data_IF_196366768185
#
_entry.id   IF_196366768185
#
_cell.length_a   1.000
_cell.length_b   1.000
_cell.length_c   1.000
_cell.angle_alpha   90.00
_cell.angle_beta   90.00
_cell.angle_gamma   90.00
#
_symmetry.space_group_name_H-M   'P 1'
#
loop_
_entity.id
_entity.type
_entity.pdbx_description
1 polymer ?
#
# COMPACT_ATOMS: atom_id res chain seq x y z
N UNK A 1 -2.27 6.39 -22.44
CA UNK A 1 -0.95 5.67 -22.20
C UNK A 1 0.44 6.37 -21.97
N UNK A 2 1.11 6.63 -20.93
CA UNK A 2 1.88 7.33 -20.45
C UNK A 2 3.29 7.30 -21.09
N UNK A 3 4.34 8.56 -21.52
CA UNK A 3 5.36 8.69 -22.58
C UNK A 3 6.29 7.96 -21.94
N UNK A 4 7.19 7.53 -22.36
CA UNK A 4 8.39 7.06 -21.79
C UNK A 4 9.12 7.99 -21.36
N UNK A 5 9.55 9.05 -22.08
CA UNK A 5 10.00 10.63 -21.41
C UNK A 5 9.20 11.10 -20.19
N UNK A 6 7.79 11.41 -19.83
CA UNK A 6 7.40 11.65 -18.80
C UNK A 6 7.40 10.25 -17.40
N UNK A 7 7.72 9.10 -17.59
CA UNK A 7 8.02 8.11 -16.77
C UNK A 7 9.68 8.42 -16.03
N UNK A 8 10.51 8.90 -17.13
CA UNK A 8 11.34 8.98 -16.78
C UNK A 8 12.24 9.88 -16.33
N UNK A 9 11.35 11.44 -16.36
CA UNK A 9 11.24 12.68 -15.70
C UNK A 9 10.56 12.61 -14.11
N UNK A 10 9.65 12.02 -14.13
CA UNK A 10 8.91 11.34 -13.26
C UNK A 10 9.50 10.59 -12.01
N UNK A 11 10.46 9.58 -12.49
CA UNK A 11 11.03 9.18 -11.54
C UNK A 11 12.59 9.54 -11.50
N UNK A 12 12.83 10.64 -12.50
CA UNK A 12 13.99 11.49 -11.88
C UNK A 12 13.55 12.22 -10.68
N UNK A 13 12.22 13.19 -10.19
CA UNK A 13 12.23 13.80 -9.06
C UNK A 13 12.07 12.50 -8.02
N UNK A 14 11.40 11.03 -8.46
CA UNK A 14 10.99 10.59 -7.48
C UNK A 14 12.31 10.23 -6.38
N UNK A 15 13.48 9.85 -7.24
CA UNK A 15 14.98 9.23 -6.89
C UNK A 15 14.98 10.03 -5.55
N UNK A 16 14.51 11.06 -5.10
CA UNK A 16 15.03 11.71 -3.81
C UNK A 16 14.23 11.19 -2.64
N UNK A 17 13.03 10.58 -3.01
CA UNK A 17 11.71 10.32 -1.67
C UNK A 17 11.62 8.65 -1.05
N UNK A 18 12.12 8.72 0.40
CA UNK A 18 11.63 7.28 0.42
C UNK A 18 10.11 6.82 0.62
N UNK A 19 9.46 7.55 0.07
CA UNK A 19 8.13 7.42 -0.05
C UNK A 19 7.65 5.97 -0.66
N UNK A 20 7.01 4.74 -0.41
CA UNK A 20 6.74 4.29 -0.96
C UNK A 20 6.18 4.30 -2.38
N UNK A 21 5.96 4.97 -2.84
CA UNK A 21 4.86 4.99 -4.25
C UNK A 21 5.73 5.51 -5.20
N UNK A 22 7.10 6.40 -4.55
CA UNK A 22 8.10 6.78 -5.29
C UNK A 22 8.96 5.51 -5.22
N UNK A 23 9.28 4.94 -4.74
CA UNK A 23 10.37 3.66 -4.85
C UNK A 23 9.57 2.79 -6.00
N UNK A 24 8.41 2.58 -6.03
CA UNK A 24 7.58 1.45 -6.39
C UNK A 24 7.75 2.45 -8.07
N UNK A 25 7.64 3.79 -8.69
CA UNK A 25 7.21 4.19 -9.49
C UNK A 25 9.11 4.35 -10.28
N UNK A 26 10.01 4.73 -9.60
CA UNK A 26 11.41 4.20 -9.95
C UNK A 26 11.94 2.29 -10.31
N UNK A 27 11.17 1.74 -9.41
CA UNK A 27 11.53 0.46 -9.62
C UNK A 27 11.03 -0.10 -10.76
N UNK A 28 10.02 0.72 -11.46
CA UNK A 28 8.63 0.32 -12.62
C UNK A 28 10.36 0.56 -13.93
N UNK A 29 10.35 1.79 -14.06
CA UNK A 29 10.99 2.51 -14.71
C UNK A 29 12.57 1.76 -15.34
N UNK A 30 13.26 0.98 -13.80
CA UNK A 30 14.27 0.49 -14.02
C UNK A 30 13.84 -0.91 -15.06
N UNK A 31 12.67 -1.41 -14.53
CA UNK A 31 12.14 -2.84 -14.97
C UNK A 31 11.62 -2.82 -16.36
N UNK A 32 11.10 -1.53 -17.38
CA UNK A 32 10.90 -1.00 -18.34
C UNK A 32 12.22 -0.89 -19.03
N UNK A 33 13.87 -1.04 -18.04
CA UNK A 33 15.28 -0.60 -19.12
C UNK A 33 14.95 0.99 -19.25
N UNK A 34 14.10 1.75 -18.62
CA UNK A 34 14.77 3.32 -18.63
C UNK A 34 15.36 3.55 -17.64
N UNK A 35 16.12 5.03 -17.90
CA UNK A 35 16.95 5.81 -16.98
C UNK A 35 16.17 6.61 -16.37
N UNK A 36 16.25 6.79 -15.48
CA UNK A 36 15.40 8.45 -14.78
C UNK A 36 16.29 9.42 -15.45
N UNK A 37 15.78 10.52 -15.67
CA UNK A 37 16.32 11.72 -16.00
C UNK A 37 16.79 12.54 -15.06
N UNK A 38 17.66 13.21 -15.04
CA UNK A 38 18.34 14.44 -14.24
C UNK A 38 17.10 15.74 -13.87
N UNK A 39 17.47 15.59 -12.39
CA UNK A 39 16.02 16.95 -12.04
C UNK A 39 16.74 17.58 -10.83
N UNK A 40 16.81 18.60 -11.24
CA UNK A 40 17.34 19.86 -10.04
C UNK A 40 16.09 20.31 -9.29
N UNK A 41 16.84 20.67 -8.54
CA UNK A 41 16.05 21.73 -7.21
C UNK A 41 14.73 20.81 -6.43
N UNK A 42 15.20 19.63 -6.37
CA UNK A 42 14.28 18.77 -5.72
C UNK A 42 14.20 19.38 -4.09
N UNK A 43 12.35 19.34 -4.27
CA UNK A 43 12.09 19.88 -2.94
C UNK A 43 11.16 19.13 -2.37
N UNK A 44 11.38 18.18 -1.61
CA UNK A 44 9.98 17.02 -0.50
C UNK A 44 8.84 18.21 0.10
N UNK A 45 7.60 18.53 0.15
CA UNK A 45 6.12 19.39 0.69
C UNK A 45 5.59 18.01 1.36
N UNK A 46 5.93 18.46 2.93
CA UNK A 46 5.26 16.92 3.60
C UNK A 46 3.36 17.09 3.22
N UNK A 47 3.10 15.81 3.18
CA UNK A 47 2.24 15.47 2.84
C UNK A 47 1.42 16.11 1.47
N UNK A 48 1.87 16.85 0.98
CA UNK A 48 1.74 17.10 -0.80
C UNK A 48 2.46 16.26 -1.89
N UNK A 49 3.59 15.98 -1.67
CA UNK A 49 4.60 15.50 -2.65
C UNK A 49 5.99 15.86 -3.38
N UNK A 50 6.42 16.14 -4.27
CA UNK A 50 7.59 16.53 -4.45
C UNK A 50 7.82 17.80 -5.55
N UNK A 51 8.56 18.75 -5.72
CA UNK A 51 8.64 19.36 -6.49
C UNK A 51 10.28 19.40 -7.26
N UNK A 52 10.41 19.85 -8.84
CA UNK A 52 11.68 20.07 -9.47
C UNK A 52 11.77 20.80 -10.48
N UNK A 53 12.81 21.10 -10.91
CA UNK A 53 12.66 21.57 -12.23
C UNK A 53 13.28 20.18 -13.14
N UNK A 54 13.14 20.89 -14.09
CA UNK A 54 13.91 20.02 -15.73
C UNK A 54 13.51 20.99 -16.92
N UNK A 55 15.02 20.94 -17.52
CA UNK A 55 14.89 21.72 -18.57
C UNK A 55 14.12 23.44 -18.24
N UNK A 56 14.36 24.09 -17.09
CA UNK A 56 13.70 25.30 -17.12
C UNK A 56 11.63 25.53 -16.54
N UNK A 57 11.49 24.04 -16.54
CA UNK A 57 9.94 23.47 -16.70
C UNK A 57 10.11 23.33 -15.12
N UNK A 58 9.22 23.46 -14.06
CA UNK A 58 8.59 23.28 -12.89
C UNK A 58 7.68 22.17 -12.78
N UNK A 59 8.21 21.20 -12.29
CA UNK A 59 7.44 19.56 -11.67
C UNK A 59 7.00 19.78 -10.39
N UNK A 60 5.87 18.86 -10.44
CA UNK A 60 5.45 18.28 -9.19
C UNK A 60 4.96 16.95 -9.45
N UNK A 61 4.86 16.27 -8.44
CA UNK A 61 4.74 14.28 -8.15
C UNK A 61 4.24 14.71 -6.79
N UNK A 62 2.78 14.38 -6.74
CA UNK A 62 2.35 13.92 -5.57
C UNK A 62 1.13 13.59 -5.97
N UNK A 63 -0.18 14.31 -4.50
CA UNK A 63 -1.58 14.23 -4.46
C UNK A 63 -1.84 15.10 -5.48
N UNK A 64 -3.59 14.83 -5.98
CA UNK A 64 -3.85 14.98 -6.87
C UNK A 64 -4.33 16.63 -6.78
N UNK A 65 -4.83 17.39 -5.74
CA UNK A 65 -4.51 18.98 -5.26
C UNK A 65 -3.23 19.71 -5.55
N UNK A 66 -1.75 18.82 -4.96
CA UNK A 66 -0.49 19.48 -5.07
C UNK A 66 -0.56 19.62 -6.63
N UNK A 67 -0.90 18.67 -7.37
CA UNK A 67 -0.47 18.34 -9.07
C UNK A 67 -1.26 19.38 -10.12
N UNK A 68 -2.67 19.66 -9.10
CA UNK A 68 -3.26 20.60 -10.12
C UNK A 68 -4.41 19.44 -10.38
N UNK A 69 -4.96 18.39 -10.40
CA UNK A 69 -5.58 17.01 -10.79
C UNK A 69 -7.13 17.55 -10.22
N UNK A 70 -7.99 17.10 -11.24
CA UNK A 70 -9.48 17.09 -10.50
C UNK A 70 -9.57 16.06 -9.69
N UNK A 71 -10.31 16.00 -8.71
CA UNK A 71 -10.56 14.72 -7.95
C UNK A 71 -11.72 14.01 -9.40
N UNK A 72 -11.37 12.63 -8.68
CA UNK A 72 -11.77 11.36 -10.06
C UNK A 72 -13.08 11.11 -8.69
N UNK A 73 -14.25 11.20 -9.58
CA UNK A 73 -15.37 10.57 -9.20
C UNK A 73 -15.86 9.42 -8.87
N UNK A 74 -14.85 8.26 -9.44
CA UNK A 74 -14.59 6.90 -9.54
C UNK A 74 -13.35 6.81 -8.40
N UNK A 75 -13.57 5.92 -7.23
CA UNK A 75 -12.41 5.46 -6.61
C UNK A 75 -12.29 4.22 -6.76
N UNK A 76 -11.16 3.91 -7.75
CA UNK A 76 -10.74 2.81 -7.87
C UNK A 76 -10.43 1.78 -6.89
N UNK A 77 -10.28 2.36 -6.05
CA UNK A 77 -9.25 1.27 -4.87
C UNK A 77 -7.78 1.54 -5.23
N UNK A 78 -7.03 2.22 -5.93
CA UNK A 78 -5.88 2.18 -6.37
C UNK A 78 -5.05 2.95 -5.54
N UNK A 79 -3.59 3.64 -5.53
CA UNK A 79 -2.99 4.08 -5.10
C UNK A 79 -2.56 4.93 -5.92
N UNK A 80 -2.17 6.21 -5.87
CA UNK A 80 -2.26 7.32 -7.43
C UNK A 80 -1.12 8.26 -6.71
N UNK A 81 -0.28 8.77 -7.98
CA UNK A 81 0.31 10.06 -7.79
C UNK A 81 0.04 10.69 -8.86
N UNK A 82 -0.23 11.84 -9.10
CA UNK A 82 -0.27 13.30 -10.08
C UNK A 82 0.94 13.66 -10.68
N UNK A 83 1.41 13.27 -11.25
CA UNK A 83 3.03 14.08 -12.07
C UNK A 83 2.38 15.33 -12.82
N UNK A 84 2.87 16.95 -12.84
CA UNK A 84 2.57 17.74 -13.33
C UNK A 84 3.45 18.44 -14.08
N UNK A 85 3.94 18.46 -15.30
CA UNK A 85 5.38 19.15 -15.62
C UNK A 85 4.84 20.70 -16.63
N UNK A 86 5.04 21.93 -16.14
CA UNK A 86 5.09 23.12 -16.12
C UNK A 86 3.71 23.65 -16.21
N UNK A 87 2.90 24.57 -17.23
CA UNK A 87 1.34 24.33 -17.68
C UNK A 87 1.09 23.37 -18.00
N UNK A 88 1.37 22.09 -18.33
CA UNK A 88 0.45 20.68 -18.73
C UNK A 88 -0.34 20.48 -17.96
N UNK A 89 -1.73 19.48 -18.88
CA UNK A 89 -2.47 18.78 -17.89
C UNK A 89 -1.49 17.85 -17.44
N UNK A 90 -2.07 17.12 -16.03
CA UNK A 90 -1.49 16.16 -14.82
C UNK A 90 -1.35 15.28 -15.90
N UNK A 91 -0.66 13.96 -15.36
CA UNK A 91 -0.68 12.41 -15.32
C UNK A 91 -0.81 12.13 -14.23
N UNK A 92 -1.87 10.95 -14.74
CA UNK A 92 -2.17 10.60 -13.55
C UNK A 92 -0.97 8.82 -13.26
N UNK A 93 -0.39 8.52 -12.82
CA UNK A 93 -0.15 6.91 -12.05
C UNK A 93 -1.17 6.42 -11.20
N UNK A 94 -1.28 5.29 -11.60
CA UNK A 94 -1.81 4.32 -10.88
C UNK A 94 -0.87 3.31 -10.52
N UNK A 95 -0.79 2.76 -8.95
CA UNK A 95 -0.18 2.07 -8.83
C UNK A 95 -0.92 0.71 -7.61
N UNK A 96 -0.89 -0.30 -8.05
CA UNK A 96 -1.65 -1.63 -7.52
C UNK A 96 -0.47 -2.15 -6.86
N UNK A 97 -1.11 -2.84 -5.49
CA UNK A 97 -0.25 -3.57 -4.54
C UNK A 97 -0.19 -5.02 -5.49
N UNK A 98 0.83 -5.65 -5.38
CA UNK A 98 1.03 -6.88 -6.40
C UNK A 98 0.86 -7.77 -5.76
N UNK A 99 -0.37 -8.72 -5.28
CA UNK A 99 -0.56 -10.07 -4.42
C UNK A 99 0.33 -10.82 -4.66
N UNK A 100 0.99 -11.33 -3.48
CA UNK A 100 1.89 -12.70 -3.67
C UNK A 100 1.18 -13.76 -5.02
N UNK A 101 2.00 -14.46 -5.79
CA UNK A 101 1.89 -15.30 -6.41
C UNK A 101 0.55 -16.70 -5.91
N UNK A 102 1.26 -17.05 -4.47
CA UNK A 102 1.18 -17.90 -4.20
C UNK A 102 0.07 -17.64 -3.40
N UNK A 103 -0.84 -16.28 -2.92
CA UNK A 103 -1.55 -15.52 -1.82
C UNK A 103 -3.01 -16.44 -2.07
N UNK A 104 -3.56 -16.46 -2.93
CA UNK A 104 -4.96 -17.12 -3.46
C UNK A 104 -4.90 -18.70 -2.69
N UNK A 105 -3.56 -19.64 -3.07
CA UNK A 105 -3.70 -20.52 -3.14
C UNK A 105 -3.65 -20.84 -1.43
N UNK A 106 -2.49 -20.18 -0.79
CA UNK A 106 -2.51 -20.17 0.60
C UNK A 106 -4.06 -19.99 1.38
N UNK A 107 -4.83 -19.25 0.75
CA UNK A 107 -6.10 -18.53 1.73
C UNK A 107 -7.21 -20.03 1.07
N UNK A 108 -6.77 -21.00 0.09
CA UNK A 108 -7.90 -22.02 -0.14
C UNK A 108 -7.29 -23.21 0.77
N UNK A 109 -5.87 -23.59 0.96
CA UNK A 109 -5.48 -24.24 1.49
C UNK A 109 -6.08 -24.39 3.47
N UNK A 110 -5.89 -22.38 3.68
CA UNK A 110 -6.63 -22.12 5.27
C UNK A 110 -8.19 -22.71 5.40
N UNK A 111 -8.84 -22.58 3.85
CA UNK A 111 -9.45 -22.82 4.52
C UNK A 111 -10.64 -24.15 4.28
N UNK A 112 -9.60 -25.25 3.72
CA UNK A 112 -9.65 -26.38 2.82
C UNK A 112 -9.03 -26.87 4.84
N UNK A 113 -8.37 -26.86 5.58
CA UNK A 113 -8.32 -27.22 6.75
C UNK A 113 -9.21 -26.77 7.86
N UNK A 114 -10.45 -26.47 7.31
CA UNK A 114 -11.72 -25.67 7.96
C UNK A 114 -11.58 -24.38 8.61
N UNK A 115 -10.21 -23.53 8.64
CA UNK A 115 -10.58 -22.17 9.10
C UNK A 115 -11.46 -21.41 8.79
N UNK A 116 -11.61 -20.84 9.00
CA UNK A 116 -12.41 -19.54 8.59
C UNK A 116 -11.31 -17.84 8.84
N UNK A 117 -11.20 -17.70 7.67
CA UNK A 117 -10.54 -16.66 6.85
C UNK A 117 -10.97 -15.11 7.00
N UNK A 118 -10.45 -13.70 7.64
CA UNK A 118 -11.17 -12.95 7.57
C UNK A 118 -9.97 -11.58 7.00
N UNK A 119 -10.16 -10.95 6.57
CA UNK A 119 -9.18 -9.45 5.98
C UNK A 119 -9.78 -8.76 6.85
N UNK A 120 -9.13 -7.62 7.60
CA UNK A 120 -9.19 -6.42 8.48
C UNK A 120 -8.14 -5.22 7.59
N UNK A 121 -8.41 -4.49 6.96
CA UNK A 121 -7.22 -3.55 6.81
C UNK A 121 -7.87 -2.26 7.06
N UNK A 122 -7.01 -1.38 7.09
CA UNK A 122 -7.60 0.28 7.18
C UNK A 122 -7.61 0.66 5.76
N UNK A 123 -7.44 0.00 4.56
CA UNK A 123 -7.31 0.68 3.64
C UNK A 123 -9.19 0.97 3.27
N UNK A 124 -9.39 1.43 2.33
CA UNK A 124 -10.45 2.48 1.25
C UNK A 124 -11.27 0.65 0.88
N UNK A 125 -12.57 0.65 0.82
CA UNK A 125 -13.43 -0.14 0.71
C UNK A 125 -13.45 -0.98 -0.83
N UNK A 126 -12.86 -0.05 -2.02
CA UNK A 126 -12.55 -0.65 -2.81
C UNK A 126 -11.52 -1.52 -3.25
N UNK A 127 -10.11 -0.89 -2.65
CA UNK A 127 -8.99 -1.94 -2.37
C UNK A 127 -9.34 -2.97 -1.51
N UNK A 128 -10.09 -3.21 0.04
CA UNK A 128 -9.94 -4.42 0.60
C UNK A 128 -10.82 -5.23 -0.17
N UNK A 129 -12.34 -4.93 -0.84
CA UNK A 129 -12.84 -5.61 -1.44
C UNK A 129 -12.14 -6.56 -2.77
N UNK A 130 -11.36 -5.58 -3.53
CA UNK A 130 -10.58 -6.27 -4.38
C UNK A 130 -9.37 -7.52 -4.29
N UNK A 131 -9.05 -7.09 -3.11
CA UNK A 131 -8.28 -8.01 -2.78
C UNK A 131 -8.59 -9.18 -1.88
N UNK A 132 -9.71 -9.12 -1.30
CA UNK A 132 -10.44 -10.07 -0.85
C UNK A 132 -10.96 -11.03 -2.02
N UNK A 133 -11.75 -10.02 -3.16
CA UNK A 133 -12.40 -11.41 -3.81
C UNK A 133 -11.00 -12.03 -4.79
N UNK A 134 -10.18 -11.27 -5.17
CA UNK A 134 -8.80 -12.01 -5.59
C UNK A 134 -7.60 -12.83 -5.00
N UNK A 135 -8.19 -13.02 -3.30
CA UNK A 135 -7.91 -14.67 -2.77
C UNK A 135 -8.83 -15.17 -2.30
N UNK A 136 -9.94 -14.77 -2.71
CA UNK A 136 -11.10 -15.77 -2.27
C UNK A 136 -11.34 -15.47 -0.86
N UNK A 137 -11.39 -14.59 0.23
CA UNK A 137 -11.73 -13.98 1.58
C UNK A 137 -13.24 -13.82 1.13
N UNK A 138 -14.17 -14.38 2.20
CA UNK A 138 -15.29 -14.00 2.16
C UNK A 138 -16.09 -12.73 3.03
N UNK A 139 -15.08 -12.82 3.88
CA UNK A 139 -15.12 -11.46 5.24
C UNK A 139 -14.29 -10.53 4.88
N UNK A 140 -14.37 -9.52 4.72
CA UNK A 140 -13.37 -8.56 4.75
C UNK A 140 -14.05 -7.40 5.58
N UNK A 141 -12.86 -6.69 6.53
CA UNK A 141 -13.22 -5.41 6.93
C UNK A 141 -12.66 -3.92 6.43
N UNK A 142 -13.40 -3.68 5.76
CA UNK A 142 -12.40 -1.90 5.40
C UNK A 142 -12.64 -0.76 5.89
N UNK A 143 -11.07 0.02 6.37
CA UNK A 143 -11.19 1.16 6.82
C UNK A 143 -10.95 0.59 8.34
N UNK A 144 -11.13 -0.61 8.85
CA UNK A 144 -10.83 -1.00 10.21
C UNK A 144 -9.35 0.08 10.81
N UNK A 145 -9.73 0.62 12.02
CA UNK A 145 -9.25 1.17 12.97
C UNK A 145 -8.74 0.20 13.92
N UNK A 146 -7.40 0.50 14.65
CA UNK A 146 -6.41 -0.73 15.21
C UNK A 146 -7.71 -0.86 16.43
N UNK A 147 -8.14 0.05 16.64
CA UNK A 147 -9.37 -0.48 18.11
C UNK A 147 -10.65 -1.44 17.16
N UNK A 148 -11.11 -0.97 16.22
CA UNK A 148 -12.03 -1.98 15.49
C UNK A 148 -11.12 -3.12 15.20
N UNK A 149 -10.01 -3.41 14.97
CA UNK A 149 -9.39 -4.41 14.48
C UNK A 149 -9.22 -5.28 16.29
N UNK A 150 -9.13 -4.98 16.87
CA UNK A 150 -9.04 -5.33 18.25
C UNK A 150 -10.19 -5.67 18.72
N UNK A 151 -11.59 -5.13 19.06
CA UNK A 151 -12.75 -5.44 19.24
C UNK A 151 -13.18 -6.66 18.19
N UNK A 152 -12.71 -6.98 17.17
CA UNK A 152 -12.68 -7.90 16.46
C UNK A 152 -12.42 -8.95 16.46
N UNK A 153 -11.36 -9.02 16.98
CA UNK A 153 -10.42 -10.38 17.75
C UNK A 153 -11.23 -10.69 18.95
N UNK A 154 -11.43 -9.19 19.91
CA UNK A 154 -12.22 -9.96 20.96
C UNK A 154 -13.95 -10.30 20.63
N UNK A 155 -14.24 -9.78 19.92
CA UNK A 155 -15.40 -10.70 19.78
C UNK A 155 -15.62 -12.20 19.11
N UNK A 156 -14.77 -12.14 18.82
CA UNK A 156 -14.77 -13.91 18.21
C UNK A 156 -13.87 -14.99 19.61
N UNK A 157 -13.31 -14.36 20.28
CA UNK A 157 -12.27 -14.26 21.16
C UNK A 157 -13.57 -14.82 22.60
N UNK A 158 -14.76 -14.19 22.34
CA UNK A 158 -15.73 -14.15 23.45
C UNK A 158 -16.36 -15.10 23.01
N UNK A 159 -16.69 -15.46 21.89
CA UNK A 159 -17.57 -16.31 21.04
C UNK A 159 -17.04 -17.88 21.05
N UNK A 160 -15.69 -18.02 21.89
CA UNK A 160 -14.98 -19.29 22.04
C UNK A 160 -14.24 -19.55 20.73
N UNK A 161 -13.92 -18.60 19.81
CA UNK A 161 -12.93 -18.55 18.85
C UNK A 161 -11.62 -18.98 19.01
N UNK A 162 -10.76 -19.40 18.52
CA UNK A 162 -9.27 -19.39 18.50
C UNK A 162 -8.36 -18.24 17.80
N UNK A 163 -8.51 -17.28 17.81
CA UNK A 163 -8.33 -16.68 16.71
C UNK A 163 -6.26 -16.46 16.26
N UNK A 164 -6.15 -16.92 15.14
CA UNK A 164 -4.86 -16.45 14.58
C UNK A 164 -4.69 -15.15 14.30
N UNK A 165 -4.20 -14.24 15.09
CA UNK A 165 -4.04 -12.83 14.12
C UNK A 165 -2.67 -12.95 13.29
N UNK A 166 -2.63 -12.22 12.20
CA UNK A 166 -1.45 -12.00 11.53
C UNK A 166 -1.29 -10.74 10.87
N UNK A 167 -0.33 -10.05 11.25
CA UNK A 167 0.14 -8.10 11.07
C UNK A 167 1.34 -7.91 10.84
N UNK A 168 1.47 -6.55 10.35
CA UNK A 168 2.94 -6.55 10.30
C UNK A 168 3.17 -5.15 10.52
N UNK A 169 1.99 -4.30 10.72
CA UNK A 169 2.39 -2.75 11.22
C UNK A 169 1.97 -2.55 12.93
N UNK A 170 2.42 -1.23 13.15
CA UNK A 170 2.88 -0.28 14.40
C UNK A 170 0.79 -0.95 15.13
N UNK A 171 -0.12 -0.73 14.05
CA UNK A 171 -1.84 -0.59 14.03
C UNK A 171 -1.98 -2.21 14.54
N UNK A 172 -1.15 -2.74 13.99
CA UNK A 172 -2.10 -4.43 14.35
C UNK A 172 -1.58 -4.95 15.73
N UNK A 173 -0.56 -4.21 16.48
CA UNK A 173 0.06 -4.76 17.78
C UNK A 173 -0.93 -5.13 18.86
N UNK A 174 -1.83 -4.34 19.26
CA UNK A 174 -2.87 -4.52 19.90
C UNK A 174 -4.18 -5.42 19.70
N UNK A 175 -4.07 -5.83 18.12
CA UNK A 175 -5.39 -6.88 17.59
C UNK A 175 -4.15 -8.27 17.63
N UNK A 176 -2.71 -8.21 17.53
CA UNK A 176 -1.45 -9.15 17.92
C UNK A 176 -1.87 -9.74 19.11
N UNK A 177 -1.37 -8.94 20.14
CA UNK A 177 -1.35 -9.11 21.73
C UNK A 177 -2.94 -9.76 22.34
N UNK A 178 -4.26 -9.64 21.53
CA UNK A 178 -5.45 -9.69 21.77
C UNK A 178 -5.60 -10.63 20.86
N UNK A 179 -5.09 -11.84 20.26
CA UNK A 179 -5.12 -13.14 19.47
C UNK A 179 -5.12 -13.92 20.59
N UNK A 180 -5.63 -15.39 20.20
CA UNK A 180 -5.11 -16.55 20.97
C UNK A 180 -3.72 -16.91 20.39
N UNK A 181 -3.16 -16.26 19.64
CA UNK A 181 -2.02 -17.01 18.63
C UNK A 181 -2.06 -15.66 17.39
N UNK A 182 -0.36 -14.97 17.96
CA UNK A 182 -0.30 -14.20 16.67
C UNK A 182 1.13 -14.42 15.62
N UNK A 183 0.88 -14.27 14.73
CA UNK A 183 2.50 -14.14 13.79
C UNK A 183 2.70 -12.31 13.58
N UNK A 184 3.79 -12.42 13.22
CA UNK A 184 4.32 -11.22 12.29
C UNK A 184 5.52 -11.79 11.10
N UNK A 185 5.78 -10.93 9.94
CA UNK A 185 6.48 -11.29 9.30
C UNK A 185 8.23 -10.69 9.99
N UNK A 186 9.13 -10.96 9.17
CA UNK A 186 10.66 -10.52 9.90
C UNK A 186 10.34 -8.93 9.16
N UNK A 187 9.85 -8.39 7.68
CA UNK A 187 9.67 -7.10 7.77
C UNK A 187 8.51 -6.39 8.56
N UNK A 188 7.67 -6.58 9.52
CA UNK A 188 7.10 -6.11 9.92
C UNK A 188 7.89 -5.51 11.31
N UNK A 189 7.13 -4.09 11.81
CA UNK A 189 7.94 -2.84 12.06
C UNK A 189 7.81 -3.90 13.96
N UNK A 190 9.26 -3.19 14.59
CA UNK A 190 9.84 -3.38 15.64
C UNK A 190 8.30 -3.84 16.84
N UNK A 191 7.69 -2.85 16.98
CA UNK A 191 6.17 -3.28 17.53
C UNK A 191 5.45 -4.33 17.44
N UNK A 192 5.42 -4.67 16.07
CA UNK A 192 4.43 -5.83 15.34
C UNK A 192 5.42 -6.79 15.72
N UNK A 193 6.45 -6.79 15.47
CA UNK A 193 7.43 -8.28 15.91
C UNK A 193 7.16 -8.47 17.36
N UNK A 194 7.17 -7.58 18.14
CA UNK A 194 7.27 -7.53 19.74
C UNK A 194 5.99 -7.67 20.27
N UNK A 195 5.11 -7.53 19.60
CA UNK A 195 3.25 -7.74 19.68
C UNK A 195 2.87 -9.38 19.39
N UNK A 196 3.71 -9.92 18.30
CA UNK A 196 3.59 -11.16 18.47
C UNK A 196 4.03 -12.15 18.48
N UNK A 197 3.39 -13.60 19.02
CA UNK A 197 4.21 -14.69 19.59
C UNK A 197 5.45 -15.43 18.62
N UNK A 198 4.99 -15.21 17.52
CA UNK A 198 5.58 -16.08 16.57
C UNK A 198 6.34 -14.70 15.29
N UNK A 199 7.28 -14.74 15.16
CA UNK A 199 7.98 -14.48 14.04
C UNK A 199 8.45 -14.98 12.60
N UNK A 200 7.63 -15.02 11.29
CA UNK A 200 8.37 -15.91 10.46
C UNK A 200 9.20 -14.91 9.04
N UNK A 201 10.06 -15.08 8.58
CA UNK A 201 11.03 -15.12 7.67
C UNK A 201 10.48 -15.26 6.53
N UNK A 202 10.40 -13.94 5.80
CA UNK A 202 9.84 -13.07 4.19
C UNK A 202 10.58 -13.55 3.54
N UNK A 203 11.08 -14.50 2.49
CA UNK A 203 11.82 -14.80 1.19
C UNK A 203 11.47 -13.48 0.19
#
# INVERSE_FOLDING_TARGET
TVSTETLAIAAGLAQSSKHPLSQALTREVARRGLTPLSVSDIVEHPGQGLSGTYHGERLRLGNRAWCGAEESAEDHGLLEFAFRRGARAPVMFHFEDKLRSNAAETIRTLKDMGLNVSLLSGDREAAVNRVAIAVGIETAVPRASPQAKLAYVEALNKAGRKVLMVGDGINDAPALAAGYTSMAPSSASDIGRTAAETVFMVE
#
